data_IF_222450301466
#
_entry.id   IF_222450301466
#
_cell.length_a   1.000
_cell.length_b   1.000
_cell.length_c   1.000
_cell.angle_alpha   90.00
_cell.angle_beta   90.00
_cell.angle_gamma   90.00
#
_symmetry.space_group_name_H-M   'P 1'
#
loop_
_entity.id
_entity.type
_entity.pdbx_description
1 polymer ?
#
# COMPACT_ATOMS: atom_id res chain seq x y z
N UNK A 1 8.29 -34.57 -19.55
CA UNK A 1 7.06 -34.89 -18.51
C UNK A 1 7.00 -33.66 -18.09
N UNK A 2 5.71 -33.00 -18.62
CA UNK A 2 4.95 -32.06 -17.95
C UNK A 2 4.41 -32.38 -16.74
N UNK A 3 4.76 -31.90 -15.65
CA UNK A 3 4.14 -31.55 -13.58
C UNK A 3 2.67 -31.56 -14.23
N UNK A 4 2.10 -32.21 -12.82
CA UNK A 4 0.83 -32.23 -12.57
C UNK A 4 0.20 -30.28 -12.58
N UNK A 5 -0.76 -29.96 -13.07
CA UNK A 5 -1.02 -28.91 -13.06
C UNK A 5 -2.15 -28.93 -11.20
N UNK A 6 -1.26 -28.23 -10.28
CA UNK A 6 -1.50 -28.04 -8.69
C UNK A 6 -3.04 -27.47 -9.31
N UNK A 7 -3.95 -28.44 -8.10
CA UNK A 7 -5.25 -28.48 -7.91
C UNK A 7 -5.14 -26.88 -7.23
N UNK A 8 -5.92 -26.42 -8.39
CA UNK A 8 -6.78 -24.77 -7.91
C UNK A 8 -6.86 -24.92 -6.90
N UNK A 9 -7.61 -23.87 -5.76
CA UNK A 9 -8.18 -23.65 -4.62
C UNK A 9 -9.59 -23.66 -5.12
N UNK A 10 -10.82 -23.83 -4.36
CA UNK A 10 -12.18 -23.78 -5.22
C UNK A 10 -11.96 -22.44 -4.94
N UNK A 11 -13.06 -21.41 -5.66
CA UNK A 11 -13.02 -20.26 -5.77
C UNK A 11 -13.84 -19.91 -4.71
N UNK A 12 -13.51 -18.82 -3.81
CA UNK A 12 -14.40 -18.65 -3.05
C UNK A 12 -15.62 -18.26 -3.31
N UNK A 13 -16.86 -18.79 -1.67
CA UNK A 13 -18.27 -18.62 -2.65
C UNK A 13 -18.60 -17.38 -1.36
N UNK A 14 -19.76 -16.63 -1.48
CA UNK A 14 -20.54 -16.19 -0.83
C UNK A 14 -19.90 -14.87 0.17
N UNK A 15 -20.26 -14.86 1.55
CA UNK A 15 -18.91 -13.86 2.13
C UNK A 15 -18.27 -14.19 2.30
N UNK A 16 -17.03 -14.70 2.04
CA UNK A 16 -15.75 -15.33 2.01
C UNK A 16 -15.28 -14.48 1.27
N UNK A 17 -15.82 -14.81 -0.33
CA UNK A 17 -15.48 -13.96 -1.53
C UNK A 17 -15.56 -12.52 -1.28
N UNK A 18 -16.14 -11.55 -0.91
CA UNK A 18 -17.19 -10.27 -1.15
C UNK A 18 -15.66 -10.03 0.62
N UNK A 19 -15.31 -10.47 1.75
CA UNK A 19 -15.12 -10.40 2.63
C UNK A 19 -13.00 -10.16 2.19
N UNK A 20 -12.93 -11.09 1.89
CA UNK A 20 -11.24 -11.33 0.92
C UNK A 20 -10.69 -10.27 0.20
N UNK A 21 -12.05 -10.18 -1.08
CA UNK A 21 -12.16 -9.22 -2.31
C UNK A 21 -11.90 -7.66 -1.67
N UNK A 22 -12.76 -7.15 -0.42
CA UNK A 22 -12.87 -6.28 0.11
C UNK A 22 -11.36 -5.68 1.10
N UNK A 23 -10.91 -7.05 1.75
CA UNK A 23 -9.61 -7.11 2.30
C UNK A 23 -8.57 -6.82 1.73
N UNK A 24 -8.68 -7.42 -0.01
CA UNK A 24 -7.28 -6.86 -0.91
C UNK A 24 -7.61 -5.30 -1.22
N UNK A 25 -8.51 -5.13 -1.54
CA UNK A 25 -9.01 -3.61 -1.69
C UNK A 25 -8.62 -2.33 -0.63
N UNK A 26 -9.07 -3.06 0.61
CA UNK A 26 -8.45 -1.98 1.32
C UNK A 26 -6.80 -2.21 1.90
N UNK A 27 -6.14 -3.19 1.88
CA UNK A 27 -4.69 -3.28 1.46
C UNK A 27 -4.07 -1.84 1.02
N UNK A 28 -4.70 -2.02 -0.53
CA UNK A 28 -4.18 -0.99 -1.60
C UNK A 28 -4.37 0.11 -1.34
N UNK A 29 -5.66 0.40 -0.80
CA UNK A 29 -6.56 1.35 -0.69
C UNK A 29 -5.58 2.14 0.10
N UNK A 30 -4.92 1.37 1.35
CA UNK A 30 -4.57 2.00 2.43
C UNK A 30 -3.35 2.83 2.12
N UNK A 31 -2.30 1.78 1.18
CA UNK A 31 -0.86 2.32 0.43
C UNK A 31 -1.58 3.40 -0.14
N UNK A 32 -2.64 3.76 -0.99
CA UNK A 32 -2.12 4.77 -2.01
C UNK A 32 -3.20 6.15 -1.25
N UNK A 33 -3.86 5.99 -0.12
CA UNK A 33 -4.06 6.60 0.98
C UNK A 33 -3.06 7.61 1.82
N UNK A 34 -2.15 6.75 1.95
CA UNK A 34 -1.05 7.02 3.22
C UNK A 34 0.24 8.22 1.89
N UNK A 35 0.29 7.69 0.99
CA UNK A 35 1.02 8.81 0.18
C UNK A 35 0.51 9.59 -0.18
N UNK A 36 -1.22 9.87 -0.30
CA UNK A 36 -1.73 10.97 -0.64
C UNK A 36 -1.35 12.14 0.46
N UNK A 37 -2.00 11.20 1.83
CA UNK A 37 -1.99 12.04 2.87
C UNK A 37 -0.34 12.54 3.65
N UNK A 38 0.69 12.08 3.04
CA UNK A 38 1.94 12.05 3.35
C UNK A 38 2.28 13.62 2.27
N UNK A 39 2.06 13.69 1.07
CA UNK A 39 1.85 14.74 0.04
C UNK A 39 1.80 16.09 0.77
N UNK A 40 -0.06 15.69 1.20
CA UNK A 40 -0.63 17.08 1.30
C UNK A 40 0.07 17.99 2.87
N UNK A 41 0.03 16.50 4.06
CA UNK A 41 0.64 17.10 5.04
C UNK A 41 2.70 17.34 5.26
N UNK A 42 2.81 17.36 3.86
CA UNK A 42 4.06 17.76 3.76
C UNK A 42 4.86 19.06 4.19
N UNK A 43 4.09 20.57 4.05
CA UNK A 43 4.76 21.48 4.84
C UNK A 43 4.34 21.77 6.18
N UNK A 44 3.29 20.83 6.71
CA UNK A 44 3.06 20.32 8.38
C UNK A 44 3.99 20.09 8.95
N UNK A 45 4.72 18.62 7.98
CA UNK A 45 5.69 18.11 8.60
C UNK A 45 6.95 18.96 8.61
N UNK A 46 7.27 19.58 7.43
CA UNK A 46 8.62 20.24 7.73
C UNK A 46 8.38 21.17 8.55
N UNK A 47 7.43 21.76 9.28
CA UNK A 47 7.30 23.29 9.98
C UNK A 47 7.51 22.69 11.15
N UNK A 48 6.49 21.38 11.31
CA UNK A 48 6.97 20.51 12.95
C UNK A 48 8.32 20.16 13.16
N UNK A 49 9.21 20.01 12.69
CA UNK A 49 10.46 19.04 12.27
C UNK A 49 11.51 20.83 12.47
N UNK A 50 11.02 21.61 12.10
CA UNK A 50 12.23 23.26 11.62
C UNK A 50 12.69 22.87 10.52
N UNK A 51 12.42 22.03 9.44
CA UNK A 51 12.94 22.19 8.28
C UNK A 51 12.50 22.77 7.18
N UNK A 52 13.46 22.88 6.18
CA UNK A 52 12.93 23.24 4.57
C UNK A 52 11.79 22.39 3.67
N UNK A 53 10.86 22.98 2.91
CA UNK A 53 10.01 21.95 2.55
C UNK A 53 10.69 21.20 1.47
N UNK A 54 12.34 21.56 1.19
CA UNK A 54 12.49 21.13 0.11
C UNK A 54 13.11 20.06 0.67
N UNK A 55 14.17 20.31 1.74
CA UNK A 55 14.28 19.00 2.46
C UNK A 55 12.97 17.85 2.96
N UNK A 56 12.24 18.13 3.19
CA UNK A 56 10.92 17.46 3.61
C UNK A 56 10.55 16.89 1.87
N UNK A 57 10.85 17.31 1.34
CA UNK A 57 10.45 16.57 -0.26
C UNK A 57 11.09 15.18 -0.03
N UNK A 58 12.20 14.74 0.64
CA UNK A 58 12.82 13.69 0.54
C UNK A 58 12.19 12.75 1.17
N UNK A 59 10.99 13.24 1.88
CA UNK A 59 10.23 11.99 2.77
C UNK A 59 9.09 11.18 1.40
N UNK A 60 8.71 11.84 0.52
CA UNK A 60 7.99 11.59 -0.42
C UNK A 60 9.10 10.89 -1.82
N UNK A 61 10.09 11.36 -1.97
CA UNK A 61 10.97 10.91 -3.08
C UNK A 61 11.10 9.43 -2.70
N UNK A 62 11.98 9.28 -1.32
CA UNK A 62 12.87 8.53 -1.07
C UNK A 62 11.81 6.74 -0.76
N UNK A 63 10.29 7.65 0.08
CA UNK A 63 9.03 6.10 -0.62
C UNK A 63 9.19 5.61 -2.18
N UNK A 64 9.01 6.65 -3.12
CA UNK A 64 8.62 6.47 -4.21
C UNK A 64 9.89 5.73 -4.78
N UNK A 65 11.02 5.67 -4.55
CA UNK A 65 12.21 5.39 -5.09
C UNK A 65 12.19 3.81 -4.87
N UNK A 66 11.95 3.51 -3.43
CA UNK A 66 12.20 2.22 -2.90
C UNK A 66 11.07 1.51 -3.16
N UNK A 67 9.93 1.98 -3.54
CA UNK A 67 8.89 1.67 -4.17
C UNK A 67 8.72 0.82 -5.07
N UNK A 68 9.48 1.83 -5.96
CA UNK A 68 10.05 1.75 -7.60
C UNK A 68 11.37 0.78 -7.87
N UNK A 69 12.23 0.89 -6.87
CA UNK A 69 12.74 -0.91 -6.89
C UNK A 69 12.50 -2.27 -6.52
N UNK A 70 11.21 -2.30 -5.47
CA UNK A 70 10.47 -3.33 -5.21
C UNK A 70 9.34 -3.49 -6.11
N UNK A 71 9.12 -2.70 -6.40
CA UNK A 71 7.69 -3.47 -7.65
C UNK A 71 8.27 -4.44 -8.43
N UNK A 72 9.18 -4.32 -9.16
CA UNK A 72 9.69 -5.07 -10.32
C UNK A 72 10.36 -6.49 -9.89
N UNK A 73 10.90 -6.49 -8.31
CA UNK A 73 10.85 -7.60 -7.80
C UNK A 73 9.73 -8.71 -7.06
N UNK A 74 8.60 -7.90 -6.89
CA UNK A 74 7.42 -8.71 -6.72
C UNK A 74 7.38 -9.67 -7.00
N UNK A 75 7.28 -9.97 -8.76
CA UNK A 75 7.11 -11.51 -9.03
C UNK A 75 7.76 -12.25 -8.97
N UNK A 76 8.96 -12.10 -8.50
CA UNK A 76 10.08 -13.14 -7.99
C UNK A 76 9.31 -13.53 -6.45
N UNK A 77 9.22 -12.63 -5.52
CA UNK A 77 8.78 -12.78 -4.63
C UNK A 77 7.74 -13.88 -4.16
N UNK A 78 6.77 -13.33 -5.03
CA UNK A 78 5.40 -14.01 -5.12
C UNK A 78 5.81 -15.78 -6.01
N UNK A 79 6.44 -15.76 -6.82
CA UNK A 79 7.12 -16.80 -7.43
C UNK A 79 7.59 -17.84 -6.17
N UNK A 80 8.74 -17.48 -5.66
CA UNK A 80 9.40 -17.79 -4.53
C UNK A 80 8.67 -18.27 -3.36
N UNK A 81 7.84 -17.13 -2.64
CA UNK A 81 7.40 -17.66 -1.53
C UNK A 81 5.47 -17.24 -1.22
N UNK A 82 5.15 -17.52 -2.52
CA UNK A 82 3.62 -17.36 -2.64
C UNK A 82 2.60 -16.16 -2.71
N UNK A 83 2.24 -16.19 -3.22
CA UNK A 83 0.75 -14.70 -3.46
C UNK A 83 0.41 -14.51 -2.20
N UNK A 84 -0.49 -15.32 -1.84
CA UNK A 84 -0.91 -14.55 -0.18
C UNK A 84 0.10 -14.44 0.91
N UNK A 85 1.05 -15.23 1.11
CA UNK A 85 1.70 -15.11 1.92
C UNK A 85 2.47 -13.64 1.57
N UNK A 86 3.05 -13.39 0.25
CA UNK A 86 4.24 -12.19 0.12
C UNK A 86 3.02 -11.03 0.44
N UNK A 87 2.02 -10.99 -0.17
CA UNK A 87 0.88 -9.84 0.32
C UNK A 87 0.87 -9.46 1.63
N UNK A 88 0.02 -10.92 2.34
CA UNK A 88 0.02 -10.44 4.14
C UNK A 88 1.25 -9.67 4.17
N UNK A 89 2.50 -10.67 4.34
CA UNK A 89 3.91 -9.94 5.23
C UNK A 89 3.74 -8.85 4.85
N UNK A 90 3.49 -8.19 3.33
CA UNK A 90 3.88 -6.55 2.59
C UNK A 90 2.96 -5.90 3.34
N UNK A 91 1.45 -6.75 3.94
CA UNK A 91 0.24 -5.79 4.53
C UNK A 91 1.28 -5.10 5.91
N UNK A 92 1.34 -6.24 6.84
CA UNK A 92 1.83 -6.15 7.90
C UNK A 92 2.87 -5.23 8.44
N UNK A 93 3.61 -5.36 7.42
CA UNK A 93 5.28 -4.83 7.28
C UNK A 93 4.86 -3.06 6.91
N UNK A 94 3.61 -2.96 6.19
CA UNK A 94 3.35 -1.79 5.84
C UNK A 94 3.00 -0.80 6.98
N UNK A 95 1.83 -1.54 7.71
CA UNK A 95 1.28 -1.09 8.69
C UNK A 95 2.37 -0.64 9.70
N UNK A 96 3.21 -1.72 9.91
CA UNK A 96 4.15 -1.67 10.78
C UNK A 96 4.81 -0.11 10.66
N UNK A 97 5.49 -0.09 9.44
CA UNK A 97 6.18 0.79 8.55
C UNK A 97 5.68 2.17 8.98
N UNK A 98 4.08 2.12 8.68
CA UNK A 98 3.22 3.64 8.65
C UNK A 98 3.42 3.98 9.72
N UNK A 99 3.06 2.73 11.19
CA UNK A 99 2.84 3.75 12.67
C UNK A 99 4.41 3.95 12.88
N UNK A 100 5.69 3.43 12.54
CA UNK A 100 7.09 4.42 13.06
C UNK A 100 7.12 5.64 11.95
N UNK A 101 6.23 6.02 10.81
CA UNK A 101 6.34 7.45 10.09
C UNK A 101 5.70 8.25 11.38
N UNK A 102 4.70 7.87 11.85
CA UNK A 102 3.71 8.66 12.87
C UNK A 102 4.35 9.19 13.83
N UNK A 103 5.55 7.91 14.42
CA UNK A 103 6.61 8.06 15.64
C UNK A 103 7.73 8.75 15.58
N UNK A 104 8.31 9.13 14.05
CA UNK A 104 9.44 9.70 13.79
C UNK A 104 9.60 10.86 14.19
N UNK A 105 10.97 10.89 15.48
CA UNK A 105 11.09 12.05 15.88
C UNK A 105 12.26 13.25 15.09
N UNK A 106 12.85 12.84 14.59
CA UNK A 106 13.51 13.94 13.04
C UNK A 106 13.02 13.45 11.50
N UNK A 107 13.93 14.46 10.87
CA UNK A 107 14.00 14.12 9.33
C UNK A 107 14.29 12.79 9.18
N UNK A 108 15.58 12.81 9.56
CA UNK A 108 16.49 11.64 8.82
C UNK A 108 15.68 10.11 9.29
N UNK A 109 15.37 9.61 11.08
CA UNK A 109 14.23 9.00 11.04
C UNK A 109 12.63 8.59 10.28
N UNK A 110 12.58 9.44 9.79
CA UNK A 110 11.18 9.56 8.46
C UNK A 110 11.64 9.44 7.88
N UNK A 111 12.98 9.73 6.88
CA UNK A 111 13.01 9.03 5.48
C UNK A 111 13.42 7.73 5.60
N UNK A 112 14.36 7.18 6.72
CA UNK A 112 14.68 5.69 6.83
C UNK A 112 13.24 4.91 7.21
N UNK A 113 12.15 5.45 7.74
CA UNK A 113 10.72 4.41 7.98
C UNK A 113 10.05 4.50 6.50
N UNK A 114 10.27 6.12 5.69
CA UNK A 114 9.61 6.22 4.41
C UNK A 114 10.58 4.82 3.22
N UNK A 115 11.54 5.04 3.54
CA UNK A 115 12.38 4.08 2.82
C UNK A 115 11.59 2.65 3.25
N UNK A 116 11.51 1.91 4.38
CA UNK A 116 11.76 1.08 4.27
C UNK A 116 9.70 0.77 4.43
N UNK A 117 9.02 2.08 4.17
CA UNK A 117 7.62 2.05 4.04
C UNK A 117 7.44 1.46 2.73
N UNK A 118 8.07 2.49 1.75
CA UNK A 118 8.40 1.87 0.41
C UNK A 118 8.58 0.82 0.03
N UNK A 119 9.71 0.06 0.37
CA UNK A 119 10.27 -1.27 0.30
C UNK A 119 9.18 -2.17 0.41
N UNK A 120 8.48 -2.55 1.33
CA UNK A 120 7.68 -3.31 1.30
C UNK A 120 6.70 -3.21 0.90
N UNK A 121 5.96 -1.72 0.49
CA UNK A 121 4.80 -1.41 -0.22
C UNK A 121 4.78 -1.81 -1.81
N UNK A 122 5.94 -2.57 -2.22
CA UNK A 122 5.93 -2.72 -3.65
C UNK A 122 4.76 -4.38 -4.12
N UNK A 123 4.67 -5.24 -3.34
CA UNK A 123 3.90 -5.95 -3.44
C UNK A 123 2.33 -6.13 -3.13
N UNK A 124 1.96 -4.74 -2.43
CA UNK A 124 0.61 -4.91 -2.33
C UNK A 124 -0.59 -4.86 -3.78
N UNK A 125 -0.12 -3.41 -4.27
CA UNK A 125 -0.94 -3.20 -5.79
C UNK A 125 -1.03 -4.75 -6.78
N UNK A 126 -0.27 -5.06 -6.97
CA UNK A 126 0.50 -6.53 -8.14
C UNK A 126 -0.20 -7.56 -7.09
N UNK A 127 -0.29 -7.90 -5.98
CA UNK A 127 -0.60 -8.98 -5.36
C UNK A 127 -1.94 -9.11 -4.97
N UNK A 128 -2.29 -7.85 -4.69
CA UNK A 128 -4.05 -7.58 -4.29
C UNK A 128 -4.73 -8.09 -5.86
N UNK A 129 -4.49 -7.11 -7.16
CA UNK A 129 -4.80 -8.18 -8.18
C UNK A 129 -4.39 -9.24 -8.27
N UNK A 130 -3.25 -10.23 -8.09
CA UNK A 130 -3.30 -11.55 -8.58
C UNK A 130 -4.18 -12.46 -7.49
N UNK A 131 -4.45 -11.72 -6.65
CA UNK A 131 -5.37 -12.62 -5.58
C UNK A 131 -6.72 -12.58 -5.68
N UNK A 132 -6.99 -11.59 -6.58
CA UNK A 132 -8.43 -10.87 -6.93
C UNK A 132 -8.48 -11.80 -7.76
N UNK A 133 -7.45 -12.08 -9.20
CA UNK A 133 -7.87 -13.13 -10.43
C UNK A 133 -7.67 -13.83 -10.35
N UNK A 134 -7.64 -14.65 -9.20
CA UNK A 134 -7.23 -15.76 -8.45
C UNK A 134 -8.82 -16.26 -7.74
N UNK A 135 -8.73 -15.51 -6.98
CA UNK A 135 -10.07 -16.05 -6.18
C UNK A 135 -11.79 -16.22 -7.50
N UNK A 136 -11.79 -14.98 -8.42
CA UNK A 136 -13.14 -14.89 -9.19
C UNK A 136 -12.45 -15.44 -10.48
N UNK A 137 -14.09 -15.86 -10.85
CA UNK A 137 -14.39 -17.08 -12.29
C UNK A 137 -13.85 -15.74 -13.43
N UNK A 138 -13.22 -16.60 -14.21
CA UNK A 138 -12.77 -15.91 -15.62
C UNK A 138 -13.57 -14.11 -16.21
N UNK A 139 -14.92 -14.86 -16.11
CA UNK A 139 -16.20 -13.97 -16.73
C UNK A 139 -16.52 -13.23 -15.91
N UNK A 140 -15.68 -12.95 -14.41
CA UNK A 140 -15.98 -12.01 -13.62
C UNK A 140 -14.90 -10.93 -13.18
N UNK A 141 -13.30 -11.60 -13.44
CA UNK A 141 -12.20 -10.87 -13.18
C UNK A 141 -12.30 -9.44 -13.61
N UNK A 142 -12.96 -8.79 -14.67
CA UNK A 142 -12.95 -7.80 -14.83
C UNK A 142 -13.86 -6.62 -14.55
N UNK A 143 -15.21 -6.99 -13.94
CA UNK A 143 -15.33 -6.74 -12.79
C UNK A 143 -15.12 -6.59 -11.82
N UNK A 144 -14.38 -7.46 -11.21
CA UNK A 144 -13.63 -7.27 -9.69
C UNK A 144 -12.88 -6.26 -9.89
N UNK A 145 -11.80 -6.45 -11.00
CA UNK A 145 -10.94 -5.21 -10.61
C UNK A 145 -11.25 -4.12 -10.93
N UNK A 146 -12.29 -3.74 -11.96
CA UNK A 146 -13.43 -2.47 -12.22
C UNK A 146 -13.77 -1.85 -10.59
N UNK A 147 -14.20 -2.88 -9.80
CA UNK A 147 -14.78 -2.29 -8.34
C UNK A 147 -13.47 -1.95 -7.55
N UNK A 148 -12.40 -3.18 -7.29
CA UNK A 148 -11.28 -2.67 -6.98
C UNK A 148 -10.25 -1.16 -7.51
N UNK A 149 -10.23 -0.88 -8.41
CA UNK A 149 -9.67 0.30 -9.28
C UNK A 149 -10.99 1.34 -8.74
N UNK A 150 -12.13 1.73 -8.50
CA UNK A 150 -12.57 2.37 -8.15
C UNK A 150 -12.58 2.70 -6.50
N UNK A 151 -12.38 1.28 -5.68
CA UNK A 151 -11.96 1.81 -4.49
C UNK A 151 -10.63 2.15 -4.35
N UNK A 152 -9.57 1.84 -4.98
CA UNK A 152 -7.78 2.22 -4.66
C UNK A 152 -7.67 3.68 -5.54
N UNK A 153 -8.82 4.26 -6.31
CA UNK A 153 -8.88 5.62 -7.31
C UNK A 153 -9.74 6.65 -6.22
N UNK A 154 -10.53 6.15 -5.04
CA UNK A 154 -10.91 7.00 -3.81
C UNK A 154 -9.97 7.42 -2.78
N UNK A 155 -9.37 6.95 -2.82
CA UNK A 155 -7.82 6.68 -1.93
C UNK A 155 -7.35 8.62 -2.12
N UNK A 156 -7.07 9.06 -3.67
CA UNK A 156 -6.57 10.58 -4.04
C UNK A 156 -7.38 11.46 -3.47
N UNK A 157 -8.72 11.40 -3.76
CA UNK A 157 -9.69 11.95 -4.05
C UNK A 157 -10.00 12.37 -2.08
N UNK A 158 -10.26 11.37 -1.16
CA UNK A 158 -10.12 11.13 0.10
C UNK A 158 -8.74 11.64 1.07
N UNK A 159 -7.77 11.28 0.48
CA UNK A 159 -6.31 11.90 0.81
C UNK A 159 -6.28 13.54 1.36
N UNK A 160 -6.82 14.38 0.07
CA UNK A 160 -6.79 15.45 0.73
C UNK A 160 -7.77 16.10 1.72
N UNK A 161 -8.43 15.13 1.75
CA UNK A 161 -9.71 15.98 2.96
C UNK A 161 -9.32 15.56 4.36
N UNK A 162 -9.25 14.01 4.66
CA UNK A 162 -8.88 13.47 5.58
C UNK A 162 -7.19 14.08 5.67
N UNK A 163 -6.42 14.41 5.33
CA UNK A 163 -4.63 14.51 5.34
C UNK A 163 -5.34 16.32 5.54
N UNK A 164 -5.98 17.04 5.06
CA UNK A 164 -5.78 18.35 5.14
C UNK A 164 -6.46 18.69 6.92
N UNK A 165 -7.41 17.61 7.05
CA UNK A 165 -8.36 18.10 8.33
C UNK A 165 -7.58 17.47 9.74
N UNK A 166 -6.31 16.89 9.31
CA UNK A 166 -6.01 15.94 10.26
C UNK A 166 -4.42 16.96 10.72
N UNK A 167 -3.87 17.51 9.36
CA UNK A 167 -2.70 18.42 9.76
C UNK A 167 -3.39 19.64 10.17
N UNK A 168 -4.67 20.43 9.77
CA UNK A 168 -5.28 21.33 10.60
C UNK A 168 -5.72 21.31 11.87
N UNK A 169 -6.09 20.05 12.95
CA UNK A 169 -6.98 19.93 14.16
C UNK A 169 -5.85 18.89 14.62
N UNK A 170 -5.05 18.07 14.11
CA UNK A 170 -4.02 16.95 15.21
C UNK A 170 -2.55 17.72 14.96
N UNK A 171 -1.19 17.16 16.18
CA UNK A 171 -0.47 17.06 15.78
C UNK A 171 0.07 16.00 14.51
N UNK A 172 0.82 16.14 13.74
CA UNK A 172 1.20 15.50 12.67
C UNK A 172 1.80 13.75 13.36
N UNK A 173 2.31 14.00 14.29
CA UNK A 173 2.65 12.49 14.65
C UNK A 173 1.96 11.50 15.49
N UNK A 174 0.61 11.60 14.61
CA UNK A 174 -0.30 10.58 14.93
C UNK A 174 -0.26 8.96 14.04
#
# INVERSE_FOLDING_TARGET
>A
MSAPAGAGAAPLRGATLAITSLALALGTFMQVLDGTIANVSLPTIAGNLGVSTDNGTWVITSFAVANGVTVPLTGWLMQRFGVVRTFTVSVILFTIASLLCGLAWDLSSLIGFRILQGAVSGPMIPGSQALLISIFPPHKRGTALSIWSMTTLTAPVLGPVLGGYISDNYHWGW
#
